data_IF_119890563139
#
_entry.id   IF_119890563139
#
_cell.length_a   1.000
_cell.length_b   1.000
_cell.length_c   1.000
_cell.angle_alpha   90.00
_cell.angle_beta   90.00
_cell.angle_gamma   90.00
#
_symmetry.space_group_name_H-M   'P 1'
#
loop_
_entity.id
_entity.type
_entity.pdbx_description
1 polymer ?
#
# COMPACT_ATOMS: atom_id res chain seq x y z
N UNK A 1 18.70 17.94 -13.02
CA UNK A 1 18.53 16.93 -11.55
C UNK A 1 17.36 16.49 -11.99
N UNK A 2 17.75 15.02 -11.92
CA UNK A 2 16.31 14.00 -12.45
C UNK A 2 15.31 14.94 -11.62
N UNK A 3 14.20 14.96 -11.31
CA UNK A 3 12.50 15.32 -10.92
C UNK A 3 11.67 14.51 -10.88
N UNK A 4 11.29 13.85 -9.62
CA UNK A 4 10.17 13.31 -9.62
C UNK A 4 8.74 13.34 -10.09
N UNK A 5 8.12 12.26 -10.92
CA UNK A 5 6.88 12.82 -11.14
C UNK A 5 5.97 11.76 -10.99
N UNK A 6 4.66 11.77 -10.39
CA UNK A 6 3.93 10.70 -9.84
C UNK A 6 2.20 10.78 -10.97
N UNK A 7 2.54 9.82 -11.46
CA UNK A 7 1.18 9.44 -11.95
C UNK A 7 0.30 8.33 -11.71
N UNK A 8 -0.71 8.18 -12.10
CA UNK A 8 -1.48 7.80 -11.41
C UNK A 8 -3.22 7.34 -12.60
N UNK A 9 -3.14 5.98 -12.77
CA UNK A 9 -4.66 5.87 -13.88
C UNK A 9 -4.78 4.17 -13.53
N UNK A 10 -5.76 4.08 -14.26
CA UNK A 10 -6.51 2.48 -14.76
C UNK A 10 -5.31 1.27 -14.64
N UNK A 11 -4.72 1.93 -15.74
CA UNK A 11 -3.52 0.88 -16.12
C UNK A 11 -2.27 1.77 -16.61
N UNK A 12 -0.82 0.55 -16.80
CA UNK A 12 0.39 1.46 -17.40
C UNK A 12 0.17 2.40 -18.33
N UNK A 13 -0.75 1.92 -19.32
CA UNK A 13 -0.83 2.90 -20.33
C UNK A 13 -2.22 4.00 -20.54
N UNK A 14 -2.49 4.19 -19.11
CA UNK A 14 -3.64 5.04 -19.15
C UNK A 14 -3.10 5.94 -18.02
N UNK A 15 -2.18 6.77 -17.65
CA UNK A 15 -1.33 7.39 -16.45
C UNK A 15 -2.02 9.03 -17.00
N UNK A 16 -2.04 9.46 -15.90
CA UNK A 16 -2.15 10.88 -15.30
C UNK A 16 -1.77 11.40 -14.53
N UNK A 17 -0.94 12.61 -14.82
CA UNK A 17 -0.05 13.23 -13.58
C UNK A 17 -0.72 14.03 -12.56
N UNK A 18 -0.30 13.30 -11.33
CA UNK A 18 -1.16 13.78 -10.05
C UNK A 18 -0.23 14.54 -9.09
N UNK A 19 -0.67 15.40 -8.07
CA UNK A 19 -0.01 16.43 -7.38
C UNK A 19 0.15 15.59 -5.79
N UNK A 20 1.07 14.70 -5.20
CA UNK A 20 1.50 14.85 -4.12
C UNK A 20 1.15 15.56 -3.29
N UNK A 21 0.59 16.12 -1.98
CA UNK A 21 0.43 16.24 -1.19
C UNK A 21 -0.49 17.94 -0.92
N UNK A 22 -1.42 17.17 -2.34
CA UNK A 22 -2.40 18.52 -2.58
C UNK A 22 -3.88 18.27 -1.74
N UNK A 23 -3.98 17.57 -0.82
CA UNK A 23 -5.31 16.97 -0.32
C UNK A 23 -6.32 16.64 -1.21
N UNK A 24 -6.27 16.69 -2.72
CA UNK A 24 -7.19 16.28 -3.92
C UNK A 24 -6.82 14.51 -4.01
N UNK A 25 -7.76 13.77 -3.84
CA UNK A 25 -7.99 11.93 -4.74
C UNK A 25 -8.01 12.67 -6.17
N UNK A 26 -7.11 11.39 -6.75
CA UNK A 26 -7.08 10.84 -8.02
C UNK A 26 -8.25 9.65 -8.62
N UNK A 27 -9.52 9.85 -9.01
CA UNK A 27 -10.03 8.78 -9.29
C UNK A 27 -9.73 7.71 -10.07
N UNK A 28 -9.81 6.31 -10.06
CA UNK A 28 -9.65 5.29 -10.35
C UNK A 28 -10.68 4.41 -10.79
N UNK A 29 -11.05 4.17 -11.99
CA UNK A 29 -12.16 2.96 -12.46
C UNK A 29 -11.51 2.05 -13.22
N UNK A 30 -12.24 0.66 -13.04
CA UNK A 30 -11.65 -0.26 -14.33
C UNK A 30 -13.22 -1.36 -13.81
N UNK A 31 -13.01 -2.70 -14.77
CA UNK A 31 -14.25 -3.42 -14.86
C UNK A 31 -14.03 -3.93 -13.46
N UNK A 32 -13.39 -3.97 -12.24
CA UNK A 32 -12.71 -4.82 -11.36
C UNK A 32 -12.16 -3.94 -10.20
N UNK A 33 -12.70 -3.00 -10.17
CA UNK A 33 -12.29 -1.75 -8.93
C UNK A 33 -12.70 -0.57 -9.35
N UNK A 34 -13.04 0.18 -8.17
CA UNK A 34 -13.26 1.65 -8.39
C UNK A 34 -13.18 2.41 -6.92
N UNK A 35 -12.49 3.08 -7.00
CA UNK A 35 -11.98 4.26 -6.13
C UNK A 35 -11.09 5.40 -5.99
N UNK A 36 -10.59 5.03 -5.24
CA UNK A 36 -9.82 7.03 -5.36
C UNK A 36 -7.80 6.92 -4.65
N UNK A 37 -7.20 7.61 -5.29
CA UNK A 37 -5.79 7.16 -4.90
C UNK A 37 -5.30 8.22 -4.23
N UNK A 38 -4.44 8.88 -3.60
CA UNK A 38 -3.96 10.18 -3.18
C UNK A 38 -2.17 9.24 -2.47
N UNK A 39 -1.24 10.63 -3.13
CA UNK A 39 0.29 10.36 -2.50
C UNK A 39 0.67 11.34 -1.40
N UNK A 40 1.64 11.13 -0.42
CA UNK A 40 2.13 12.12 0.02
C UNK A 40 3.76 12.16 0.53
N UNK A 41 4.15 13.12 0.07
CA UNK A 41 5.94 12.71 0.33
C UNK A 41 6.34 13.97 1.01
N UNK A 42 7.23 13.72 2.15
CA UNK A 42 8.18 14.92 2.72
C UNK A 42 8.62 15.66 1.77
N UNK A 43 8.79 16.56 2.04
CA UNK A 43 10.15 18.03 1.37
C UNK A 43 9.73 17.50 -0.27
N UNK A 44 8.56 17.04 -0.57
CA UNK A 44 8.31 17.06 -2.48
C UNK A 44 8.77 18.25 -3.22
N UNK A 45 9.07 18.58 -3.22
CA UNK A 45 8.91 20.12 -4.77
C UNK A 45 8.18 19.53 -6.14
N UNK A 46 7.20 20.26 -6.29
CA UNK A 46 6.73 20.39 -7.48
C UNK A 46 7.28 20.80 -8.81
N UNK A 47 7.27 20.59 -10.14
CA UNK A 47 7.69 20.58 -11.41
C UNK A 47 7.83 22.38 -11.49
N UNK A 48 7.55 22.97 -10.20
CA UNK A 48 7.82 25.01 -10.10
C UNK A 48 8.87 24.98 -8.98
N UNK A 49 8.86 23.69 -8.20
CA UNK A 49 10.16 24.09 -7.38
C UNK A 49 9.86 24.38 -6.26
N UNK A 50 7.97 24.59 -5.58
CA UNK A 50 7.14 24.77 -4.29
C UNK A 50 7.39 23.27 -3.77
N UNK A 51 7.58 23.55 -2.08
CA UNK A 51 7.32 22.43 -1.54
C UNK A 51 6.09 22.84 -0.72
N UNK A 52 5.06 21.97 -0.80
CA UNK A 52 3.81 21.72 -0.09
C UNK A 52 4.08 20.62 1.12
N UNK A 53 3.62 21.37 1.78
CA UNK A 53 3.75 20.36 3.34
C UNK A 53 1.90 19.94 3.60
N UNK A 54 2.20 18.37 3.86
CA UNK A 54 0.96 17.47 3.94
C UNK A 54 0.32 18.03 5.59
N UNK A 55 -0.38 18.00 5.89
CA UNK A 55 -1.66 17.89 7.20
C UNK A 55 -1.45 15.91 7.48
N UNK A 56 -1.34 14.98 6.57
CA UNK A 56 -0.49 13.78 7.03
C UNK A 56 0.75 13.68 7.84
N UNK A 57 1.20 14.60 7.46
CA UNK A 57 3.00 14.24 8.31
C UNK A 57 2.61 14.95 9.70
N UNK A 58 1.99 15.84 9.64
CA UNK A 58 1.63 16.27 11.40
C UNK A 58 1.46 15.26 12.43
N UNK A 59 0.60 14.21 12.05
CA UNK A 59 0.28 13.00 12.83
C UNK A 59 0.96 12.37 12.01
N UNK A 60 1.39 11.91 11.44
CA UNK A 60 3.00 10.52 11.28
C UNK A 60 4.11 11.34 11.19
N UNK A 61 4.84 11.70 12.26
CA UNK A 61 6.10 12.66 12.11
C UNK A 61 7.28 11.58 11.69
N UNK A 62 7.62 10.32 11.76
CA UNK A 62 7.83 9.03 11.66
C UNK A 62 7.70 8.80 10.45
N UNK A 63 6.86 9.17 9.08
CA UNK A 63 6.86 8.71 8.02
C UNK A 63 7.55 9.80 6.71
N UNK A 64 8.00 9.06 5.65
CA UNK A 64 8.93 9.96 4.76
C UNK A 64 7.49 10.04 3.58
N UNK A 65 7.07 9.28 3.28
CA UNK A 65 5.78 8.97 2.21
C UNK A 65 4.64 8.05 2.44
N UNK A 66 3.47 8.33 1.80
CA UNK A 66 2.91 7.40 1.76
C UNK A 66 1.70 7.20 0.24
N UNK A 67 1.20 5.75 -0.22
CA UNK A 67 0.09 5.64 -0.54
C UNK A 67 -0.77 5.36 -0.02
N UNK A 68 -2.29 5.89 -0.24
CA UNK A 68 -3.47 5.92 0.34
C UNK A 68 -4.31 5.86 -1.05
N UNK A 69 -5.28 4.14 -0.74
CA UNK A 69 -6.44 4.06 -1.62
C UNK A 69 -7.57 4.29 -0.76
N UNK A 70 -8.73 4.20 -1.36
CA UNK A 70 -10.10 4.15 -0.92
C UNK A 70 -10.76 3.71 -1.71
N UNK A 71 -11.31 2.50 -1.83
CA UNK A 71 -12.16 1.76 -2.77
C UNK A 71 -12.85 0.67 -2.45
N UNK A 72 -13.23 0.42 -3.96
CA UNK A 72 -13.86 -1.35 -3.32
C UNK A 72 -13.72 -2.27 -4.58
N UNK A 73 -13.91 -3.19 -4.70
CA UNK A 73 -13.70 -4.28 -5.83
C UNK A 73 -15.47 -4.50 -6.70
N UNK A 74 -14.90 -4.19 -7.58
CA UNK A 74 -16.85 -4.35 -8.66
C UNK A 74 -17.17 -6.14 -8.58
N UNK A 75 -16.14 -6.95 -8.23
CA UNK A 75 -16.30 -8.48 -7.99
C UNK A 75 -16.15 -9.13 -7.02
N UNK A 76 -16.52 -10.03 -6.59
CA UNK A 76 -15.96 -10.79 -5.30
C UNK A 76 -14.98 -11.47 -5.59
N UNK A 77 -13.53 -11.01 -4.79
CA UNK A 77 -12.09 -11.71 -4.58
C UNK A 77 -11.66 -12.13 -3.42
N UNK A 78 -10.93 -13.34 -3.16
CA UNK A 78 -10.35 -13.21 -2.04
C UNK A 78 -9.40 -12.48 -1.78
N UNK A 79 -8.98 -12.30 -0.81
CA UNK A 79 -7.59 -11.62 -0.56
C UNK A 79 -6.55 -11.84 -1.17
N UNK A 80 -6.57 -13.22 -0.69
CA UNK A 80 -4.99 -13.70 -1.88
C UNK A 80 -4.95 -13.36 -3.37
N UNK A 81 -6.08 -13.02 -3.98
CA UNK A 81 -6.04 -12.49 -5.20
C UNK A 81 -5.30 -11.06 -5.50
N UNK A 82 -5.35 -10.45 -4.35
CA UNK A 82 -5.03 -8.61 -4.65
C UNK A 82 -3.59 -8.38 -4.10
N UNK A 83 -3.08 -7.92 -5.47
CA UNK A 83 -1.72 -8.05 -5.36
C UNK A 83 -1.42 -6.38 -4.91
N UNK A 84 -0.44 -6.13 -4.38
CA UNK A 84 0.30 -4.42 -4.42
C UNK A 84 2.02 -4.88 -4.19
N UNK A 85 2.43 -3.71 -5.13
CA UNK A 85 3.79 -3.44 -5.17
C UNK A 85 4.26 -2.56 -6.36
N UNK A 86 5.20 -3.43 -6.85
CA UNK A 86 6.03 -2.32 -7.98
C UNK A 86 6.55 -3.13 -9.13
N UNK A 87 6.38 -2.67 -10.37
CA UNK A 87 6.22 -2.88 -11.95
C UNK A 87 6.96 -2.57 -12.26
N UNK A 88 8.45 -2.83 -12.83
CA UNK A 88 9.86 -1.96 -13.65
C UNK A 88 9.40 -2.10 -15.04
N UNK A 89 9.22 -1.08 -15.88
CA UNK A 89 9.46 -0.96 -17.65
C UNK A 89 10.56 -1.35 -17.73
N UNK A 90 11.87 -1.43 -17.30
CA UNK A 90 12.92 -1.73 -17.59
C UNK A 90 13.92 -2.54 -16.71
N UNK A 91 15.05 -3.06 -17.05
CA UNK A 91 15.92 -3.81 -15.77
C UNK A 91 16.45 -3.42 -15.02
N UNK A 92 16.53 -3.59 -13.55
CA UNK A 92 17.17 -2.33 -13.05
C UNK A 92 18.79 -2.97 -12.81
N UNK A 93 19.58 -1.58 -12.97
CA UNK A 93 20.98 -2.08 -12.64
C UNK A 93 21.33 -2.63 -11.32
N UNK A 94 21.26 -3.97 -11.31
CA UNK A 94 21.55 -4.72 -10.10
C UNK A 94 22.80 -4.60 -9.56
N UNK A 95 23.33 -4.14 -9.08
CA UNK A 95 25.31 -4.11 -8.42
C UNK A 95 25.14 -6.05 -8.28
N UNK A 96 26.71 -6.39 -8.60
CA UNK A 96 26.89 -7.46 -8.22
C UNK A 96 26.86 -8.23 -6.75
N UNK A 97 26.44 -8.59 -5.96
CA UNK A 97 25.83 -9.29 -4.63
C UNK A 97 24.90 -8.43 -3.93
N UNK A 98 23.87 -8.33 -4.76
CA UNK A 98 22.44 -7.75 -4.26
C UNK A 98 21.69 -8.97 -3.59
N UNK A 99 22.07 -10.11 -2.59
CA UNK A 99 21.66 -11.10 -2.05
C UNK A 99 21.10 -10.58 -1.03
N UNK A 100 21.36 -9.50 -0.37
CA UNK A 100 21.47 -9.04 0.93
C UNK A 100 20.58 -8.37 1.20
N UNK A 101 19.78 -7.45 0.11
CA UNK A 101 18.93 -6.39 -0.08
C UNK A 101 17.62 -7.28 -0.31
N UNK A 102 17.58 -8.44 -1.04
CA UNK A 102 16.65 -9.13 -1.37
C UNK A 102 16.41 -10.08 0.08
N UNK A 103 17.55 -10.51 0.12
CA UNK A 103 16.74 -11.24 2.66
C UNK A 103 16.28 -9.81 3.36
N UNK A 104 16.54 -8.85 3.54
CA UNK A 104 16.04 -7.33 3.53
C UNK A 104 14.29 -6.95 3.27
N UNK A 105 14.25 -7.20 1.95
CA UNK A 105 12.93 -7.25 1.61
C UNK A 105 11.96 -8.29 1.87
N UNK A 106 12.24 -8.89 1.91
CA UNK A 106 11.58 -10.79 2.63
C UNK A 106 11.44 -10.90 4.02
N UNK A 107 12.73 -9.96 4.95
CA UNK A 107 13.10 -9.79 6.47
C UNK A 107 11.22 -8.52 6.20
N UNK A 108 11.15 -7.76 5.99
CA UNK A 108 9.86 -6.69 6.13
C UNK A 108 8.80 -6.66 5.39
N UNK A 109 8.49 -7.77 4.49
CA UNK A 109 7.44 -8.42 3.41
C UNK A 109 7.21 -9.97 3.36
N UNK A 110 7.23 -10.96 4.31
CA UNK A 110 7.98 -12.55 4.25
C UNK A 110 6.94 -13.01 2.79
N UNK A 111 5.77 -12.37 2.54
CA UNK A 111 5.11 -12.31 1.39
C UNK A 111 5.21 -12.51 -0.10
N UNK A 112 6.57 -11.67 0.46
CA UNK A 112 6.95 -10.72 -1.49
C UNK A 112 7.76 -11.77 -2.00
N UNK A 113 6.91 -11.68 -3.33
CA UNK A 113 7.50 -12.45 -4.30
C UNK A 113 8.42 -11.41 -5.39
N UNK A 114 9.37 -11.41 -6.36
CA UNK A 114 9.86 -10.71 -7.01
C UNK A 114 10.40 -11.37 -7.81
N UNK A 115 10.41 -10.99 -9.23
CA UNK A 115 11.73 -11.11 -9.98
C UNK A 115 12.81 -9.51 -10.56
N UNK A 116 13.20 -9.39 -9.73
CA UNK A 116 14.64 -8.49 -9.64
C UNK A 116 15.16 -8.64 -11.01
N UNK A 117 15.23 -9.47 -11.83
CA UNK A 117 16.67 -10.03 -12.48
C UNK A 117 16.28 -10.19 -13.71
N UNK A 118 15.07 -10.20 -13.59
CA UNK A 118 14.37 -10.06 -15.49
C UNK A 118 15.02 -8.52 -15.82
N UNK A 119 15.39 -9.39 -17.32
CA UNK A 119 15.80 -7.93 -18.50
C UNK A 119 14.67 -7.22 -19.24
N UNK A 120 13.69 -7.88 -18.66
CA UNK A 120 12.62 -7.06 -19.45
C UNK A 120 11.67 -6.27 -18.74
N UNK A 121 10.75 -6.63 -17.34
CA UNK A 121 9.75 -6.43 -16.85
C UNK A 121 10.01 -6.86 -15.17
N UNK A 122 11.16 -6.02 -14.64
CA UNK A 122 11.42 -6.59 -12.79
C UNK A 122 10.02 -6.36 -12.09
N UNK A 123 9.69 -7.02 -11.29
CA UNK A 123 8.87 -6.82 -10.39
C UNK A 123 9.04 -7.18 -8.68
N UNK A 124 8.20 -6.89 -8.29
CA UNK A 124 7.87 -7.32 -7.05
C UNK A 124 6.86 -6.77 -6.03
N UNK A 125 5.88 -7.83 -5.81
CA UNK A 125 4.65 -8.02 -5.69
C UNK A 125 4.30 -8.60 -4.07
N UNK A 126 3.02 -8.68 -3.45
CA UNK A 126 2.87 -8.90 -2.10
C UNK A 126 1.23 -9.14 -2.13
N UNK A 127 0.59 -9.99 -1.33
CA UNK A 127 -0.80 -9.80 -0.94
C UNK A 127 -0.88 -8.62 -0.34
N UNK A 128 -2.03 -7.76 -1.07
CA UNK A 128 -2.01 -6.60 0.09
C UNK A 128 -2.82 -6.89 0.91
N UNK A 129 -3.24 -7.46 1.98
CA UNK A 129 -3.58 -7.41 3.63
C UNK A 129 -2.33 -7.94 4.13
N UNK A 130 -1.13 -8.40 3.27
CA UNK A 130 -0.16 -9.02 4.46
C UNK A 130 1.54 -7.24 4.17
N UNK A 131 0.90 -6.51 3.50
CA UNK A 131 2.13 -5.78 2.89
C UNK A 131 1.42 -4.23 3.59
N UNK A 132 0.07 -3.75 3.84
CA UNK A 132 -0.56 -2.63 3.52
C UNK A 132 -0.20 -2.01 5.07
N UNK A 133 0.67 -1.02 5.53
CA UNK A 133 1.01 -0.22 6.79
C UNK A 133 -0.43 -0.33 7.76
N UNK A 134 -1.58 0.26 7.07
CA UNK A 134 -2.84 0.50 8.16
C UNK A 134 -3.80 0.00 6.84
N UNK A 135 -4.91 -0.89 7.46
CA UNK A 135 -6.21 -1.26 6.64
C UNK A 135 -7.32 -0.53 7.22
N UNK A 136 -8.11 -0.32 6.70
CA UNK A 136 -9.41 -0.26 7.23
C UNK A 136 -10.75 -0.56 6.41
N UNK A 137 -11.77 -1.97 6.66
CA UNK A 137 -12.60 -1.72 6.13
C UNK A 137 -13.82 -1.87 6.79
N UNK A 138 -14.55 -1.55 5.74
CA UNK A 138 -16.43 -0.78 6.45
C UNK A 138 -17.23 -1.54 5.22
N UNK A 139 -18.12 -2.80 5.94
CA UNK A 139 -19.55 -3.02 4.89
C UNK A 139 -19.84 -1.64 4.46
N UNK A 140 -20.18 -1.65 3.24
CA UNK A 140 -21.52 -0.36 2.36
C UNK A 140 -22.86 -1.30 2.02
N UNK A 141 -23.75 -0.92 3.23
CA UNK A 141 -24.74 -1.08 2.60
C UNK A 141 -25.27 0.25 2.19
N UNK A 142 -26.72 0.29 0.90
CA UNK A 142 -26.19 1.10 0.30
C UNK A 142 -26.69 2.52 0.99
N UNK A 143 -27.11 2.33 2.28
CA UNK A 143 -27.07 3.68 3.24
C UNK A 143 -26.14 4.39 3.98
N UNK A 144 -24.62 3.57 3.88
CA UNK A 144 -23.30 4.28 4.26
C UNK A 144 -22.68 4.94 3.29
N UNK A 145 -22.33 6.58 3.64
CA UNK A 145 -21.95 7.85 3.10
C UNK A 145 -20.30 7.22 3.18
N UNK A 146 -19.88 7.15 2.07
CA UNK A 146 -18.24 6.46 1.91
C UNK A 146 -17.49 7.70 2.66
N UNK A 147 -16.36 7.54 3.52
CA UNK A 147 -16.13 8.88 4.38
C UNK A 147 -15.47 9.45 2.63
N UNK A 148 -15.23 10.81 3.18
CA UNK A 148 -13.97 11.48 2.86
C UNK A 148 -12.80 11.41 2.50
N UNK A 149 -12.32 11.21 1.08
CA UNK A 149 -10.86 11.18 0.57
C UNK A 149 -10.20 12.15 0.22
N UNK A 150 -9.14 12.22 0.51
CA UNK A 150 -8.13 12.28 1.17
C UNK A 150 -8.36 12.03 2.70
N UNK A 151 -8.27 11.11 3.56
CA UNK A 151 -8.96 11.22 5.01
C UNK A 151 -8.31 12.10 5.72
N UNK A 152 -9.01 13.32 6.05
CA UNK A 152 -8.48 14.08 7.33
C UNK A 152 -7.66 13.95 8.40
N UNK A 153 -7.78 12.85 8.77
CA UNK A 153 -6.56 12.07 9.98
C UNK A 153 -5.97 10.68 9.21
N UNK A 154 -4.71 10.34 9.24
CA UNK A 154 -4.26 9.07 9.09
C UNK A 154 -5.37 7.90 9.33
N UNK A 155 -5.26 7.11 8.60
CA UNK A 155 -5.95 6.05 8.75
C UNK A 155 -5.78 5.00 9.74
N UNK A 156 -6.12 4.31 10.40
CA UNK A 156 -6.31 3.35 11.83
C UNK A 156 -6.48 2.08 11.12
N UNK A 157 -5.93 0.98 11.47
CA UNK A 157 -6.39 -0.33 11.70
C UNK A 157 -7.56 -0.52 12.07
N UNK A 158 -8.32 -0.69 10.85
CA UNK A 158 -10.08 -1.14 11.52
C UNK A 158 -10.33 -2.71 10.51
N UNK A 159 -10.14 -3.74 11.08
CA UNK A 159 -10.69 -5.07 10.51
C UNK A 159 -12.13 -6.07 11.06
N UNK A 160 -12.85 -4.61 11.94
CA UNK A 160 -14.11 -5.68 12.54
C UNK A 160 -14.85 -6.19 11.92
N UNK A 161 -15.19 -5.52 10.44
CA UNK A 161 -16.28 -5.94 9.84
C UNK A 161 -15.74 -7.05 8.28
N UNK A 162 -14.33 -7.13 8.20
CA UNK A 162 -13.93 -8.12 7.52
C UNK A 162 -14.55 -9.36 7.47
N UNK A 163 -15.20 -10.09 6.17
CA UNK A 163 -15.56 -11.20 6.29
C UNK A 163 -14.43 -12.35 6.01
N UNK A 164 -15.22 -13.47 6.56
CA UNK A 164 -14.38 -14.55 6.46
C UNK A 164 -15.14 -15.62 5.57
N UNK A 165 -14.90 -16.98 5.29
CA UNK A 165 -15.74 -17.76 4.58
C UNK A 165 -15.66 -18.44 5.65
N UNK A 166 -15.47 -18.70 6.58
CA UNK A 166 -15.38 -19.28 8.13
C UNK A 166 -16.24 -18.32 8.74
N UNK A 167 -17.61 -18.89 9.40
CA UNK A 167 -18.73 -18.17 9.82
C UNK A 167 -17.82 -16.94 11.16
N UNK A 168 -16.73 -17.39 11.96
CA UNK A 168 -16.46 -17.17 12.79
C UNK A 168 -14.61 -16.45 12.31
N UNK A 169 -14.82 -15.52 13.37
CA UNK A 169 -13.41 -14.49 13.19
C UNK A 169 -12.52 -15.43 13.45
N UNK A 170 -11.10 -15.26 13.40
CA UNK A 170 -10.11 -16.79 13.76
C UNK A 170 -9.57 -15.39 15.16
N UNK A 171 -9.18 -16.35 16.25
CA UNK A 171 -8.67 -15.87 17.01
C UNK A 171 -7.21 -15.22 17.02
N UNK A 172 -6.62 -15.29 16.83
CA UNK A 172 -5.31 -14.08 15.86
C UNK A 172 -6.17 -12.62 15.28
N UNK A 173 -7.35 -12.64 15.12
CA UNK A 173 -7.32 -11.37 14.30
C UNK A 173 -8.54 -10.84 15.80
N UNK A 174 -8.52 -11.57 16.44
CA UNK A 174 -9.73 -10.33 17.67
C UNK A 174 -9.49 -8.89 18.22
N UNK A 175 -8.49 -8.80 18.03
CA UNK A 175 -7.99 -7.67 18.09
C UNK A 175 -8.18 -6.59 16.81
N UNK A 176 -8.53 -6.18 16.03
CA UNK A 176 -9.55 -5.75 14.85
C UNK A 176 -8.69 -4.18 15.01
N UNK A 177 -7.88 -3.46 15.68
CA UNK A 177 -7.00 -2.67 15.18
C UNK A 177 -5.41 -3.12 15.56
N UNK A 178 -4.84 -4.16 14.97
CA UNK A 178 -3.97 -4.59 15.39
C UNK A 178 -3.52 -4.64 14.13
N UNK A 179 -2.50 -3.71 13.08
CA UNK A 179 -1.63 -4.04 11.94
C UNK A 179 -0.45 -4.83 12.06
N UNK A 180 0.06 -5.03 12.94
CA UNK A 180 0.83 -6.39 13.25
C UNK A 180 0.41 -7.71 12.79
N UNK A 181 -0.55 -7.76 13.81
CA UNK A 181 -2.28 -9.30 13.70
C UNK A 181 -2.07 -9.49 12.40
N UNK A 182 -2.91 -8.45 11.97
CA UNK A 182 -3.61 -8.87 10.30
C UNK A 182 -2.20 -9.18 9.48
N UNK A 183 -1.25 -8.37 9.26
CA UNK A 183 -0.24 -9.01 8.34
C UNK A 183 0.93 -10.64 8.77
N UNK A 184 0.95 -10.68 9.86
CA UNK A 184 0.77 -11.85 10.05
C UNK A 184 0.42 -13.07 10.01
N UNK A 185 -1.10 -13.00 10.15
CA UNK A 185 -2.38 -13.78 10.19
C UNK A 185 -2.37 -13.71 8.96
N UNK A 186 -2.03 -12.89 7.63
CA UNK A 186 -2.28 -12.73 6.03
C UNK A 186 -1.36 -13.71 5.35
N UNK A 187 -0.15 -14.09 6.53
CA UNK A 187 1.35 -14.30 5.68
C UNK A 187 1.07 -15.58 5.21
N UNK A 188 -0.17 -16.67 5.85
CA UNK A 188 -0.65 -17.93 5.09
C UNK A 188 -1.87 -17.89 3.87
N UNK A 189 -1.54 -18.24 2.68
CA UNK A 189 -2.43 -17.88 1.52
C UNK A 189 -3.47 -18.87 1.98
N UNK A 190 -3.79 -19.63 2.76
CA UNK A 190 -4.90 -20.37 2.89
C UNK A 190 -6.17 -19.22 3.81
N UNK A 191 -4.93 -18.64 4.90
CA UNK A 191 -6.09 -17.45 5.76
C UNK A 191 -6.47 -16.77 4.65
N UNK A 192 -5.37 -16.18 3.64
CA UNK A 192 -6.01 -14.40 3.18
C UNK A 192 -7.19 -15.36 1.80
N UNK A 193 -6.83 -16.59 1.44
CA UNK A 193 -8.23 -16.96 0.42
C UNK A 193 -9.60 -17.44 1.62
N UNK A 194 -9.67 -16.96 2.69
CA UNK A 194 -10.53 -16.89 3.49
C UNK A 194 -11.45 -15.65 3.74
N UNK A 195 -10.40 -14.84 3.24
CA UNK A 195 -10.83 -13.49 3.32
C UNK A 195 -11.64 -13.25 2.38
N UNK A 196 -12.91 -12.52 2.18
CA UNK A 196 -13.66 -12.20 0.59
C UNK A 196 -13.87 -10.57 0.71
N UNK A 197 -13.27 -9.43 -0.28
CA UNK A 197 -13.35 -8.65 -0.07
C UNK A 197 -14.46 -8.21 -1.67
N UNK A 198 -15.38 -7.49 -2.02
CA UNK A 198 -16.49 -7.48 -3.48
C UNK A 198 -17.08 -6.19 -3.29
N UNK A 199 -18.03 -5.96 -4.04
CA UNK A 199 -18.65 -4.88 -3.96
C UNK A 199 -19.41 -4.05 -3.02
N UNK A 200 -19.38 -4.56 -2.11
CA UNK A 200 -20.19 -3.65 -0.90
C UNK A 200 -19.15 -3.87 0.24
N UNK A 201 -17.87 -3.83 0.12
CA UNK A 201 -16.69 -3.67 1.19
C UNK A 201 -15.25 -2.59 0.81
N UNK A 202 -15.96 -1.57 1.41
CA UNK A 202 -14.89 -0.55 1.03
C UNK A 202 -13.98 -0.62 2.06
N UNK A 203 -12.43 -0.41 1.66
CA UNK A 203 -11.68 -0.39 1.95
C UNK A 203 -10.70 0.28 1.76
N UNK A 204 -10.35 1.01 2.99
CA UNK A 204 -9.34 1.96 3.06
C UNK A 204 -8.21 2.05 3.50
N UNK A 205 -7.00 2.41 2.64
CA UNK A 205 -5.43 1.59 3.11
C UNK A 205 -4.11 2.35 2.94
N UNK A 206 -3.46 2.24 4.07
CA UNK A 206 -2.00 3.01 3.46
C UNK A 206 -0.81 2.45 2.90
N UNK A 207 -0.02 2.10 1.99
CA UNK A 207 1.20 1.61 2.52
C UNK A 207 2.09 2.80 2.58
N UNK A 208 2.87 2.63 3.82
CA UNK A 208 3.78 4.33 4.25
C UNK A 208 5.10 3.37 4.82
N UNK A 209 6.38 4.38 4.91
CA UNK A 209 7.48 3.95 5.39
C UNK A 209 7.07 3.92 6.94
N UNK A 210 7.19 2.88 7.24
CA UNK A 210 7.45 2.39 9.12
C UNK A 210 9.15 2.57 9.18
N UNK A 211 9.16 4.04 9.89
CA UNK A 211 10.76 3.78 10.56
C UNK A 211 10.63 2.76 12.07
N UNK A 212 10.10 1.60 11.77
CA UNK A 212 10.95 1.00 12.59
C UNK A 212 12.16 0.82 13.25
N UNK A 213 12.32 0.94 14.51
CA UNK A 213 14.16 1.09 15.03
C UNK A 213 15.00 0.22 14.23
N UNK A 214 14.56 -1.14 13.95
CA UNK A 214 14.83 -1.85 12.83
C UNK A 214 15.13 -1.56 11.98
N UNK A 215 14.70 -1.04 10.92
CA UNK A 215 14.80 -0.33 9.53
C UNK A 215 15.69 0.88 9.41
N UNK A 216 16.15 1.78 10.59
CA UNK A 216 16.69 2.54 10.87
C UNK A 216 18.43 2.69 10.56
N UNK A 217 18.21 1.33 10.84
CA UNK A 217 19.83 0.45 11.65
C UNK A 217 20.02 0.08 10.12
N UNK A 218 19.05 -0.30 9.03
CA UNK A 218 19.77 -0.59 7.87
C UNK A 218 19.65 0.26 6.71
N UNK A 219 19.01 1.61 6.80
CA UNK A 219 19.12 2.42 6.27
C UNK A 219 20.50 3.63 6.36
N UNK A 220 21.01 3.29 7.80
CA UNK A 220 22.02 4.08 8.11
C UNK A 220 23.43 3.40 7.31
N UNK A 221 22.94 2.08 7.37
CA UNK A 221 24.25 1.32 6.54
C UNK A 221 24.40 1.47 5.09
N UNK A 222 23.10 2.11 4.24
CA UNK A 222 22.96 1.75 3.29
C UNK A 222 23.54 3.09 2.21
N UNK A 223 23.49 4.47 3.53
CA UNK A 223 23.62 5.47 3.04
C UNK A 223 25.39 6.23 3.41
N UNK A 224 25.97 5.22 4.25
CA UNK A 224 27.37 5.50 4.52
C UNK A 224 28.35 5.09 3.76
N UNK A 225 28.23 4.83 2.40
CA UNK A 225 29.32 5.10 1.43
C UNK A 225 28.98 5.70 0.32
N UNK A 226 29.38 6.59 -0.28
CA UNK A 226 29.47 7.49 -1.13
C UNK A 226 30.29 8.79 -0.76
#
# INVERSE_FOLDING_TARGET
>A
MPRLRILAGPSPTDLNEIRANSGQATHIATDAFEGDVAVCIKNFADTEGNVHDSAYFKDRTDVTWSIQVQGRFLQEHSADEILFGNVFDRALPIPWGFSAILSFMQYMDPCMEQDLQSKEKPWALSPLMSTMTYFAHTRTDGAHQVPPFPPPKPVQEDTSQLRFKARDRPPELQDVHNPSARRTYCQNSEHRTGIILGPNDLITQTFATTTSPSVQQASRCSCQRG
#
